data_IF_435654350637
#
_entry.id   IF_435654350637
#
_cell.length_a   1.000
_cell.length_b   1.000
_cell.length_c   1.000
_cell.angle_alpha   90.00
_cell.angle_beta   90.00
_cell.angle_gamma   90.00
#
_symmetry.space_group_name_H-M   'P 1'
#
loop_
_entity.id
_entity.type
_entity.pdbx_description
1 polymer ?
#
# COMPACT_ATOMS: atom_id res chain seq x y z
N UNK A 1 13.83 11.21 14.01
CA UNK A 1 13.22 10.73 15.39
C UNK A 1 14.28 9.37 15.19
N UNK A 2 14.47 8.99 16.60
CA UNK A 2 15.19 7.63 17.08
C UNK A 2 14.31 6.18 16.55
N UNK A 3 14.96 5.54 16.35
CA UNK A 3 14.30 4.34 16.31
C UNK A 3 13.52 3.84 17.29
N UNK A 4 13.99 3.90 18.33
CA UNK A 4 13.10 3.55 19.89
C UNK A 4 11.89 4.52 19.92
N UNK A 5 11.89 5.28 19.27
CA UNK A 5 10.69 6.52 19.71
C UNK A 5 9.84 5.82 18.91
N UNK A 6 10.33 5.34 17.66
CA UNK A 6 9.13 4.74 16.77
C UNK A 6 8.78 3.65 17.33
N UNK A 7 9.67 2.37 17.65
CA UNK A 7 8.95 1.36 18.14
C UNK A 7 7.89 1.99 19.44
N UNK A 8 8.16 2.43 20.15
CA UNK A 8 7.48 3.09 21.23
C UNK A 8 5.75 3.75 20.86
N UNK A 9 5.89 4.41 20.05
CA UNK A 9 4.78 5.03 19.26
C UNK A 9 3.77 3.96 18.76
N UNK A 10 4.61 3.41 17.60
CA UNK A 10 3.78 1.43 17.10
C UNK A 10 3.10 1.39 18.27
N UNK A 11 3.55 0.58 19.19
CA UNK A 11 3.22 -0.05 20.79
C UNK A 11 2.42 0.64 21.18
N UNK A 12 2.27 2.29 21.57
CA UNK A 12 1.33 2.99 21.60
C UNK A 12 -0.08 2.75 20.94
N UNK A 13 0.00 2.96 20.36
CA UNK A 13 -0.75 2.81 19.03
C UNK A 13 -1.83 1.34 18.98
N UNK A 14 -0.82 0.38 19.09
CA UNK A 14 -1.73 -0.96 19.37
C UNK A 14 -2.23 -0.85 20.59
N UNK A 15 -1.70 -0.50 21.82
CA UNK A 15 -2.39 -0.62 23.35
C UNK A 15 -3.79 -0.21 23.13
N UNK A 16 -3.92 1.39 22.48
CA UNK A 16 -4.47 1.92 22.07
C UNK A 16 -5.71 1.37 20.91
N UNK A 17 -5.57 0.48 20.63
CA UNK A 17 -6.43 -0.76 19.47
C UNK A 17 -6.67 -0.74 18.39
N UNK A 18 -5.39 0.12 17.68
CA UNK A 18 -4.96 0.33 16.44
C UNK A 18 -4.23 -0.89 16.12
N UNK A 19 -4.88 -1.51 14.80
CA UNK A 19 -4.87 -2.41 14.24
C UNK A 19 -4.46 -2.85 13.14
N UNK A 20 -4.26 -1.62 12.72
CA UNK A 20 -3.89 -1.18 11.30
C UNK A 20 -2.17 -0.44 10.87
N UNK A 21 -1.57 -1.48 10.38
CA UNK A 21 -0.22 -0.12 10.29
C UNK A 21 0.20 -0.55 8.87
N UNK A 22 -0.40 0.93 8.64
CA UNK A 22 0.30 1.04 7.26
C UNK A 22 2.05 1.70 6.89
N UNK A 23 3.00 1.24 6.28
CA UNK A 23 3.87 1.06 5.89
C UNK A 23 4.71 1.62 4.22
N UNK A 24 5.91 1.36 3.82
CA UNK A 24 6.49 1.51 2.84
C UNK A 24 7.91 1.58 3.14
N UNK A 25 8.49 0.78 1.86
CA UNK A 25 10.09 0.35 1.49
C UNK A 25 10.60 1.68 1.44
N UNK A 26 9.90 2.54 0.75
CA UNK A 26 10.27 3.96 1.09
C UNK A 26 10.95 5.06 1.98
N UNK A 27 10.14 4.20 3.14
CA UNK A 27 9.50 5.31 4.35
C UNK A 27 10.78 5.48 5.34
N UNK A 28 11.21 4.42 5.19
CA UNK A 28 12.84 3.43 6.18
C UNK A 28 11.96 3.14 7.53
N UNK A 29 10.79 2.88 7.62
CA UNK A 29 10.30 2.37 9.17
C UNK A 29 9.96 0.80 9.39
N UNK A 30 10.12 0.35 8.30
CA UNK A 30 9.42 -1.27 7.98
C UNK A 30 10.00 -1.89 9.65
N UNK A 31 12.04 -1.67 9.84
CA UNK A 31 12.49 -2.17 10.83
C UNK A 31 12.01 -1.77 12.04
N UNK A 32 11.89 -0.63 12.19
CA UNK A 32 11.19 -0.32 13.39
C UNK A 32 9.80 -0.70 13.81
N UNK A 33 8.28 -0.70 12.60
CA UNK A 33 7.13 -1.49 12.98
C UNK A 33 7.61 -3.31 13.41
N UNK A 34 8.65 -3.56 12.45
CA UNK A 34 8.69 -5.01 12.59
C UNK A 34 9.43 -5.45 14.25
N UNK A 35 9.91 -4.36 14.86
CA UNK A 35 10.59 -5.15 16.53
C UNK A 35 9.43 -4.51 17.04
N UNK A 36 8.29 -3.39 16.72
CA UNK A 36 7.04 -2.97 17.51
C UNK A 36 6.14 -4.63 17.61
N UNK A 37 6.11 -4.91 16.46
CA UNK A 37 4.91 -5.94 16.51
C UNK A 37 5.08 -7.53 16.95
N UNK A 38 7.21 -7.74 17.09
CA UNK A 38 7.48 -8.94 17.35
C UNK A 38 6.80 -9.93 18.37
N UNK A 39 6.49 -9.51 19.14
CA UNK A 39 5.86 -10.43 20.17
C UNK A 39 4.37 -9.70 20.35
N UNK A 40 4.16 -9.63 19.74
CA UNK A 40 2.10 -9.38 19.30
C UNK A 40 1.84 -10.63 18.12
N UNK A 41 0.89 -11.42 18.59
CA UNK A 41 0.44 -12.26 17.62
C UNK A 41 0.04 -12.06 15.86
N UNK A 42 0.78 -12.73 15.58
CA UNK A 42 0.26 -12.06 13.60
C UNK A 42 -0.89 -11.85 13.10
N UNK A 43 -1.85 -12.48 13.99
CA UNK A 43 -3.83 -12.14 13.31
C UNK A 43 -4.07 -10.90 14.32
N UNK A 44 -3.44 -10.42 15.36
CA UNK A 44 -3.78 -9.42 15.69
C UNK A 44 -3.58 -8.15 15.19
N UNK A 45 -2.57 -8.35 13.84
CA UNK A 45 -2.33 -6.99 13.54
C UNK A 45 -2.32 -6.93 11.97
N UNK A 46 -3.25 -6.22 10.95
CA UNK A 46 -3.03 -6.19 9.90
C UNK A 46 -2.33 -4.90 9.60
N UNK A 47 -0.90 -5.43 8.44
CA UNK A 47 0.12 -5.03 7.87
C UNK A 47 0.08 -4.95 6.78
N UNK A 48 0.54 -3.27 6.42
CA UNK A 48 0.51 -3.09 5.08
C UNK A 48 1.39 -2.61 4.69
N UNK A 49 2.24 -2.96 3.81
CA UNK A 49 3.28 -2.29 3.06
C UNK A 49 3.29 -2.38 1.49
N UNK A 50 4.31 -1.07 1.02
CA UNK A 50 4.75 -0.84 -0.80
C UNK A 50 5.78 -0.98 -1.04
N UNK A 51 5.39 -0.85 -2.35
CA UNK A 51 6.62 -0.62 -3.22
C UNK A 51 6.91 -0.02 -4.52
N UNK A 52 7.26 0.97 -4.86
CA UNK A 52 7.03 1.96 -6.09
C UNK A 52 7.59 0.97 -7.41
N UNK A 53 6.59 0.78 -8.18
CA UNK A 53 6.57 0.35 -10.07
C UNK A 53 7.51 1.15 -10.82
N UNK A 54 7.43 2.87 -10.43
CA UNK A 54 8.26 3.57 -10.97
C UNK A 54 8.14 5.00 -9.77
N UNK A 55 9.63 5.13 -9.44
CA UNK A 55 9.93 6.71 -8.97
C UNK A 55 10.94 7.67 -9.35
N UNK A 56 10.87 8.76 -9.27
CA UNK A 56 12.20 9.73 -9.62
C UNK A 56 12.87 9.34 -11.18
N UNK A 57 12.09 8.92 -12.17
CA UNK A 57 12.32 8.53 -13.14
C UNK A 57 13.08 7.48 -13.69
N UNK A 58 12.79 6.27 -12.64
CA UNK A 58 13.18 5.03 -12.42
C UNK A 58 11.92 4.24 -12.75
N UNK A 59 12.06 3.28 -13.91
CA UNK A 59 11.20 2.26 -13.87
C UNK A 59 11.72 1.03 -13.56
N UNK A 60 10.82 0.15 -12.57
CA UNK A 60 11.34 -0.91 -11.45
C UNK A 60 10.79 -1.56 -12.35
N UNK A 61 11.42 -2.98 -13.42
CA UNK A 61 10.54 -4.42 -13.26
C UNK A 61 10.26 -5.20 -12.73
N UNK A 62 9.81 -6.25 -12.52
CA UNK A 62 9.14 -7.06 -11.79
C UNK A 62 9.41 -7.96 -10.96
N UNK A 63 10.59 -8.36 -11.36
CA UNK A 63 11.64 -8.87 -10.20
C UNK A 63 12.53 -7.93 -9.57
N UNK A 64 12.33 -6.55 -9.80
CA UNK A 64 13.04 -5.60 -8.33
C UNK A 64 11.85 -5.69 -7.58
N UNK A 65 10.38 -5.14 -7.77
CA UNK A 65 9.04 -5.26 -7.11
C UNK A 65 9.29 -6.47 -6.37
N UNK A 66 9.48 -7.65 -6.80
CA UNK A 66 9.68 -9.16 -5.97
C UNK A 66 10.34 -9.17 -5.10
N UNK A 67 11.90 -8.65 -5.31
CA UNK A 67 13.17 -8.34 -4.41
C UNK A 67 12.68 -7.47 -3.52
N UNK A 68 11.82 -6.05 -3.41
CA UNK A 68 11.55 -5.41 -2.63
C UNK A 68 10.40 -6.06 -1.74
N UNK A 69 9.42 -6.73 -1.98
CA UNK A 69 8.33 -7.62 -1.14
C UNK A 69 9.09 -8.25 -0.89
N UNK A 70 10.23 -9.12 -0.65
CA UNK A 70 11.05 -9.85 -0.23
C UNK A 70 11.73 -8.96 0.88
N UNK A 71 12.46 -7.79 0.33
CA UNK A 71 12.90 -6.98 1.22
C UNK A 71 12.29 -6.61 2.58
N UNK A 72 10.65 -6.17 2.14
CA UNK A 72 9.97 -5.84 3.53
C UNK A 72 9.45 -6.77 4.14
N UNK A 73 9.22 -7.56 3.53
CA UNK A 73 9.24 -9.19 4.78
C UNK A 73 10.31 -9.21 5.67
N UNK A 74 11.52 -9.35 5.13
CA UNK A 74 12.76 -9.21 6.19
C UNK A 74 12.78 -8.02 7.32
N UNK A 75 12.69 -7.13 6.88
CA UNK A 75 12.26 -5.78 8.00
C UNK A 75 11.41 -6.25 8.44
N UNK A 76 10.30 -6.02 8.09
CA UNK A 76 9.37 -6.33 9.02
C UNK A 76 9.62 -7.64 10.33
N UNK A 77 9.66 -9.25 10.21
CA UNK A 77 10.10 -9.95 10.36
C UNK A 77 9.03 -10.85 10.65
N UNK A 78 8.21 -10.84 9.23
CA UNK A 78 7.62 -11.60 9.40
C UNK A 78 7.02 -12.53 7.88
N UNK A 79 6.50 -13.15 7.56
CA UNK A 79 6.05 -14.45 6.82
C UNK A 79 5.15 -13.88 5.27
N UNK A 80 4.65 -13.12 6.16
CA UNK A 80 3.93 -12.28 5.34
C UNK A 80 3.22 -10.75 5.42
N UNK A 81 2.65 -10.07 4.89
CA UNK A 81 2.52 -9.09 5.09
C UNK A 81 0.57 -9.22 4.50
N UNK A 82 -0.88 -8.43 5.00
CA UNK A 82 -1.99 -8.55 4.70
C UNK A 82 -2.26 -7.93 3.49
N UNK A 83 -1.31 -6.64 3.59
CA UNK A 83 -1.63 -6.18 2.10
C UNK A 83 -0.22 -5.57 1.71
N UNK A 84 -0.13 -5.56 0.31
CA UNK A 84 0.96 -5.30 -0.57
C UNK A 84 0.14 -4.47 -1.72
N UNK A 85 0.82 -3.22 -1.37
CA UNK A 85 0.64 -1.83 -2.71
C UNK A 85 1.19 -1.83 -3.76
N UNK A 86 1.24 -1.76 -4.87
CA UNK A 86 2.01 -0.66 -5.58
C UNK A 86 1.80 0.78 -5.63
N UNK A 87 2.67 1.02 -5.20
CA UNK A 87 3.09 2.71 -4.29
C UNK A 87 3.42 3.64 -5.51
N UNK A 88 2.10 4.40 -5.51
CA UNK A 88 2.37 5.71 -6.45
C UNK A 88 2.09 5.64 -7.88
N UNK A 89 1.18 4.94 -8.27
CA UNK A 89 0.94 4.55 -9.95
C UNK A 89 0.55 5.43 -10.58
N UNK A 90 0.94 6.01 -11.66
CA UNK A 90 0.69 6.81 -12.53
C UNK A 90 -0.15 6.84 -13.47
N UNK A 91 -1.05 6.64 -14.09
CA UNK A 91 -2.03 7.15 -15.11
C UNK A 91 -1.23 6.34 -16.48
N UNK A 92 -0.27 6.94 -16.79
CA UNK A 92 0.83 7.01 -17.83
C UNK A 92 1.59 5.52 -17.69
N UNK A 93 1.72 5.09 -16.69
CA UNK A 93 2.76 3.82 -16.48
C UNK A 93 1.64 2.55 -16.11
N UNK A 94 -0.07 2.61 -15.79
CA UNK A 94 -0.53 1.91 -15.72
C UNK A 94 -0.61 0.48 -16.54
N UNK A 95 -0.50 0.52 -17.91
CA UNK A 95 -0.59 -0.51 -18.88
C UNK A 95 0.87 -1.49 -18.93
N UNK A 96 2.43 -0.71 -18.18
CA UNK A 96 2.97 -1.67 -17.81
C UNK A 96 3.03 -2.35 -16.37
N UNK A 97 2.11 -1.58 -15.53
CA UNK A 97 2.37 -2.05 -14.22
C UNK A 97 1.59 -3.88 -14.61
N UNK A 98 -0.08 -3.26 -15.15
CA UNK A 98 -0.64 -4.39 -15.72
C UNK A 98 -0.26 -5.67 -16.54
N UNK A 99 0.40 -5.55 -17.72
CA UNK A 99 1.58 -6.26 -18.20
C UNK A 99 2.45 -6.90 -17.73
N UNK A 100 3.09 -6.36 -16.99
CA UNK A 100 4.49 -7.02 -16.70
C UNK A 100 4.58 -6.94 -14.73
N UNK A 101 4.01 -6.32 -14.83
CA UNK A 101 4.42 -5.85 -12.97
C UNK A 101 3.16 -7.57 -12.41
N UNK A 102 2.01 -7.44 -12.82
CA UNK A 102 0.82 -7.35 -11.71
C UNK A 102 0.99 -9.05 -12.02
N UNK A 103 0.88 -10.06 -12.85
CA UNK A 103 1.70 -11.36 -13.23
C UNK A 103 2.41 -11.88 -12.03
N UNK A 104 3.00 -11.55 -12.23
CA UNK A 104 4.55 -11.70 -11.26
C UNK A 104 3.87 -11.87 -9.80
N UNK A 105 3.48 -10.38 -9.29
CA UNK A 105 2.75 -10.73 -7.95
C UNK A 105 1.76 -11.20 -7.76
N UNK A 106 0.74 -11.81 -8.89
CA UNK A 106 -0.20 -13.25 -8.49
C UNK A 106 0.31 -14.25 -8.39
N UNK A 107 2.14 -14.63 -8.99
CA UNK A 107 2.65 -15.71 -8.11
C UNK A 107 3.21 -15.63 -6.96
N UNK A 108 3.33 -14.23 -6.40
CA UNK A 108 3.96 -14.40 -5.34
C UNK A 108 2.68 -14.26 -4.20
N UNK A 109 1.20 -13.93 -4.57
CA UNK A 109 0.55 -13.72 -3.61
C UNK A 109 0.07 -14.98 -3.60
N UNK A 110 0.01 -16.14 -4.80
CA UNK A 110 -0.25 -17.97 -4.16
C UNK A 110 1.08 -18.38 -3.31
N UNK A 111 2.27 -17.64 -3.51
CA UNK A 111 2.91 -18.40 -2.82
C UNK A 111 2.54 -18.02 -1.15
N UNK A 112 1.57 -16.89 -0.87
CA UNK A 112 0.91 -16.53 0.55
C UNK A 112 2.22 -15.25 0.80
N UNK A 113 2.92 -14.82 0.50
CA UNK A 113 3.72 -13.40 0.52
C UNK A 113 2.61 -12.68 0.86
N UNK A 114 2.06 -12.10 0.05
CA UNK A 114 0.74 -11.64 0.77
C UNK A 114 -0.66 -12.00 0.29
N UNK A 115 -1.71 -11.26 1.32
CA UNK A 115 -2.91 -11.79 0.78
C UNK A 115 -3.50 -10.67 0.16
N UNK A 116 -3.46 -9.52 0.00
CA UNK A 116 -4.53 -8.63 -0.52
C UNK A 116 -3.45 -7.57 -1.65
N UNK A 117 -3.65 -7.82 -2.55
CA UNK A 117 -3.00 -6.69 -3.49
C UNK A 117 -3.64 -5.69 -3.61
N UNK A 118 -2.92 -4.51 -3.36
CA UNK A 118 -3.57 -2.88 -3.57
C UNK A 118 -2.67 -2.16 -4.71
N UNK A 119 -3.40 -0.67 -4.73
CA UNK A 119 -2.93 0.09 -5.63
C UNK A 119 -2.48 1.26 -4.53
N UNK A 120 -1.80 2.28 -4.65
CA UNK A 120 -1.93 3.65 -4.54
C UNK A 120 -1.82 4.35 -5.65
N UNK A 121 -2.59 5.43 -5.79
CA UNK A 121 -2.90 6.77 -6.98
C UNK A 121 -1.09 7.55 -6.23
N UNK A 122 -0.79 8.67 -7.68
CA UNK A 122 -0.04 9.45 -7.40
C UNK A 122 -1.21 10.87 -7.40
N UNK A 123 -1.44 11.18 -6.01
CA UNK A 123 -2.32 12.36 -5.79
C UNK A 123 -2.00 13.46 -6.38
N UNK A 124 -0.66 13.64 -6.31
CA UNK A 124 -0.49 15.07 -6.80
C UNK A 124 -0.34 15.43 -8.32
N UNK A 125 -0.45 14.30 -8.77
CA UNK A 125 -0.83 14.32 -10.37
C UNK A 125 -1.95 13.50 -11.12
N UNK A 126 -2.68 12.44 -10.37
CA UNK A 126 -4.02 12.57 -10.56
C UNK A 126 -5.01 12.90 -9.59
N UNK A 127 -5.45 14.40 -9.64
CA UNK A 127 -6.53 14.50 -9.08
C UNK A 127 -8.15 14.33 -9.29
N UNK A 128 -8.03 13.33 -10.16
CA UNK A 128 -9.41 12.86 -10.76
C UNK A 128 -9.31 11.65 -10.51
N UNK A 129 -8.66 10.99 -10.34
CA UNK A 129 -8.30 9.42 -10.12
C UNK A 129 -8.21 8.90 -10.83
N UNK A 130 -8.00 9.04 -12.13
CA UNK A 130 -8.29 8.84 -13.59
C UNK A 130 -7.51 6.63 -13.33
N UNK A 131 -6.26 6.57 -12.72
CA UNK A 131 -6.12 5.54 -13.04
C UNK A 131 -6.83 4.48 -12.55
N UNK A 132 -7.39 4.97 -10.92
CA UNK A 132 -8.56 4.05 -10.31
C UNK A 132 -9.83 3.64 -11.19
N UNK A 133 -9.78 4.57 -12.23
CA UNK A 133 -11.19 4.19 -13.60
C UNK A 133 -10.92 2.95 -13.83
N UNK A 134 -9.35 3.25 -14.59
CA UNK A 134 -8.77 1.61 -14.99
C UNK A 134 -8.84 0.32 -14.20
N UNK A 135 -8.01 0.93 -12.98
CA UNK A 135 -8.02 -0.11 -11.82
C UNK A 135 -9.36 -0.95 -11.74
N UNK A 136 -10.01 -0.74 -11.17
CA UNK A 136 -12.45 -0.83 -11.41
C UNK A 136 -12.35 -1.42 -12.78
N UNK A 137 -11.63 -1.22 -14.02
CA UNK A 137 -12.35 -2.17 -14.96
C UNK A 137 -11.59 -3.68 -15.22
N UNK A 138 -10.34 -3.82 -14.55
CA UNK A 138 -9.58 -4.50 -14.55
C UNK A 138 -9.45 -5.69 -13.60
N UNK A 139 -10.49 -5.46 -12.35
CA UNK A 139 -10.65 -6.11 -11.42
C UNK A 139 -10.32 -7.07 -10.70
N UNK A 140 -8.65 -6.19 -10.47
CA UNK A 140 -7.66 -7.52 -10.11
C UNK A 140 -7.24 -7.17 -8.63
N UNK A 141 -7.41 -5.58 -8.12
CA UNK A 141 -7.00 -4.95 -6.52
C UNK A 141 -8.15 -5.12 -5.60
N UNK A 142 -7.90 -5.37 -4.78
CA UNK A 142 -8.22 -5.88 -3.51
C UNK A 142 -8.48 -4.23 -2.77
N UNK A 143 -8.11 -3.65 -2.58
CA UNK A 143 -7.13 -2.76 -1.62
C UNK A 143 -6.90 -1.63 -2.69
N UNK A 144 -7.59 0.14 -2.16
CA UNK A 144 -7.15 1.07 -3.25
C UNK A 144 -6.76 2.46 -1.91
N UNK A 145 -5.77 2.66 -2.20
CA UNK A 145 -5.32 3.65 -1.51
C UNK A 145 -5.13 5.00 -2.30
N UNK A 146 -5.86 6.14 -1.46
CA UNK A 146 -6.48 7.70 -2.06
C UNK A 146 -5.71 8.79 -1.32
N UNK A 147 -6.18 9.53 -2.10
CA UNK A 147 -6.04 11.19 -1.37
C UNK A 147 -7.36 11.38 -1.44
N UNK A 148 -7.89 11.71 -0.08
CA UNK A 148 -9.20 12.61 0.35
C UNK A 148 -9.17 13.30 1.18
N UNK A 149 -9.76 14.42 0.87
CA UNK A 149 -9.44 15.99 2.18
C UNK A 149 -10.22 17.31 1.17
N UNK A 150 -9.96 17.90 2.54
CA UNK A 150 -11.30 18.92 2.12
C UNK A 150 -11.78 19.61 1.07
N UNK A 151 -9.88 19.76 0.39
CA UNK A 151 -9.43 20.56 -1.05
C UNK A 151 -10.24 19.48 -2.16
N UNK A 152 -10.48 18.14 -1.98
CA UNK A 152 -10.06 17.34 -2.93
C UNK A 152 -11.12 15.91 -2.64
N UNK A 153 -12.38 16.70 -3.29
CA UNK A 153 -13.78 15.88 -2.69
C UNK A 153 -13.90 14.38 -3.91
N UNK A 154 -13.39 14.59 -4.77
CA UNK A 154 -13.64 14.29 -6.47
C UNK A 154 -13.93 12.34 -6.40
N UNK A 155 -13.22 11.68 -5.43
CA UNK A 155 -13.50 10.29 -4.58
C UNK A 155 -14.74 10.06 -4.49
N UNK A 156 -15.50 11.06 -3.79
CA UNK A 156 -17.00 11.03 -4.27
C UNK A 156 -17.61 10.81 -5.10
N UNK A 157 -17.37 11.06 -6.33
CA UNK A 157 -18.19 11.00 -7.33
C UNK A 157 -17.24 9.75 -8.36
N UNK A 158 -15.90 9.67 -8.02
CA UNK A 158 -15.19 8.88 -9.45
C UNK A 158 -14.60 8.05 -8.60
N UNK A 159 -14.89 7.55 -7.28
CA UNK A 159 -13.77 6.50 -6.38
C UNK A 159 -14.79 5.46 -5.79
N UNK A 160 -15.16 6.33 -4.76
CA UNK A 160 -16.18 5.47 -3.41
C UNK A 160 -17.57 4.32 -4.35
N UNK A 161 -18.19 5.42 -4.48
CA UNK A 161 -19.68 4.57 -5.37
C UNK A 161 -19.12 3.16 -6.82
N UNK A 162 -17.51 3.08 -7.36
CA UNK A 162 -17.12 2.22 -7.81
C UNK A 162 -16.22 0.80 -6.63
N UNK A 163 -15.90 1.53 -5.95
CA UNK A 163 -15.24 0.84 -4.67
C UNK A 163 -16.01 0.47 -4.01
N UNK A 164 -17.36 0.94 -3.29
CA UNK A 164 -18.76 -0.27 -3.05
C UNK A 164 -18.80 -1.36 -3.51
N UNK A 165 -19.70 -1.19 -4.60
CA UNK A 165 -20.08 -1.51 -5.40
C UNK A 165 -19.43 -3.03 -6.06
N UNK A 166 -17.78 -2.76 -5.93
CA UNK A 166 -17.23 -3.80 -6.25
C UNK A 166 -16.77 -4.73 -4.91
N UNK A 167 -16.78 -4.22 -3.32
CA UNK A 167 -16.32 -4.78 -2.08
C UNK A 167 -14.68 -3.91 -2.46
N UNK A 168 -14.12 -3.05 -2.90
CA UNK A 168 -12.56 -2.81 -3.01
C UNK A 168 -12.65 -2.19 -1.85
N UNK A 169 -11.69 -2.39 -0.79
CA UNK A 169 -11.10 -1.75 0.28
C UNK A 169 -10.60 -0.60 -0.23
N UNK A 170 -11.02 0.56 0.76
CA UNK A 170 -10.05 2.12 0.29
C UNK A 170 -9.61 2.34 2.10
N UNK A 171 -8.33 3.04 1.69
CA UNK A 171 -7.58 3.19 2.77
C UNK A 171 -7.53 5.01 2.21
N UNK A 172 -7.66 6.16 3.10
CA UNK A 172 -7.75 7.80 2.78
C UNK A 172 -5.77 7.78 3.62
N UNK A 173 -5.23 9.10 1.95
CA UNK A 173 -4.53 9.19 2.61
C UNK A 173 -4.62 11.01 2.57
N UNK A 174 -3.85 11.73 3.50
CA UNK A 174 -3.75 12.87 3.11
C UNK A 174 -4.63 13.76 3.86
N UNK A 175 -5.87 13.04 4.85
CA UNK A 175 -6.96 13.47 5.23
C UNK A 175 -6.28 14.91 6.26
N UNK A 176 -5.45 14.59 6.90
CA UNK A 176 -5.50 16.02 7.94
C UNK A 176 -4.11 16.75 7.74
N UNK A 177 -3.42 16.58 6.70
CA UNK A 177 -2.29 16.97 5.88
C UNK A 177 -2.39 17.98 5.46
N UNK A 178 -1.98 19.32 6.33
CA UNK A 178 -1.95 20.36 5.71
C UNK A 178 -1.04 20.80 4.10
N UNK A 179 -1.77 21.02 3.40
CA UNK A 179 -1.57 20.91 2.32
C UNK A 179 -0.52 22.30 1.93
#
# INVERSE_FOLDING_TARGET
>A
ESEEHSIRLVRSAIDLGVNFIDTASSYGTEVAVGKAIKDIPRDQVVLSTKFHPAWAGVVNNAETIVKGLENSLRQLGVEYVDVFHLHGVYPRWYDYVMSDIVPELTKEKEKGKFRHLGVTENAPQDHQHEMFQRAFDDDCFDVIMLAYHIMNQNAERFVFPRSQDQGIGTLIMFAVRSI
#
